data_IF_388055439929
#
_entry.id   IF_388055439929
#
_cell.length_a   1.000
_cell.length_b   1.000
_cell.length_c   1.000
_cell.angle_alpha   90.00
_cell.angle_beta   90.00
_cell.angle_gamma   90.00
#
_symmetry.space_group_name_H-M   'P 1'
#
loop_
_entity.id
_entity.type
_entity.pdbx_description
1 polymer ?
#
# COMPACT_ATOMS: atom_id res chain seq x y z
N UNK A 1 47.76 -9.75 -8.01
CA UNK A 1 47.46 -10.64 -6.81
C UNK A 1 45.98 -10.70 -7.13
N UNK A 2 45.42 -11.99 -7.24
CA UNK A 2 44.44 -12.21 -7.24
C UNK A 2 44.02 -12.04 -5.60
N UNK A 3 42.65 -11.09 -5.32
CA UNK A 3 42.65 -10.92 -4.28
C UNK A 3 41.60 -12.26 -3.95
N UNK A 4 41.53 -12.72 -2.97
CA UNK A 4 40.60 -13.90 -2.85
C UNK A 4 38.75 -13.52 -2.16
N UNK A 5 38.61 -13.93 -2.79
CA UNK A 5 37.00 -13.50 -2.91
C UNK A 5 36.10 -14.21 -0.95
N UNK A 6 36.25 -13.17 -0.81
CA UNK A 6 35.39 -13.33 0.45
C UNK A 6 34.09 -13.39 0.42
N UNK A 7 33.35 -14.51 1.35
CA UNK A 7 32.06 -15.14 1.51
C UNK A 7 31.21 -14.87 2.82
N UNK A 8 30.24 -14.11 2.46
CA UNK A 8 29.19 -14.46 3.78
C UNK A 8 28.12 -15.55 3.30
N UNK A 9 28.23 -16.76 4.67
CA UNK A 9 27.14 -18.10 4.11
C UNK A 9 25.76 -17.35 5.10
N UNK A 10 25.00 -17.53 4.41
CA UNK A 10 23.59 -17.22 4.89
C UNK A 10 22.96 -18.82 4.89
N UNK A 11 22.64 -19.20 5.71
CA UNK A 11 21.38 -20.35 6.15
C UNK A 11 20.46 -20.10 7.44
N UNK A 12 19.38 -20.75 6.67
CA UNK A 12 18.38 -20.72 6.97
C UNK A 12 17.74 -22.15 7.22
N UNK A 13 16.72 -22.96 8.65
CA UNK A 13 15.56 -23.88 8.54
C UNK A 13 14.30 -23.22 9.12
N UNK A 14 13.38 -23.63 9.28
CA UNK A 14 11.85 -23.89 9.56
C UNK A 14 11.88 -24.92 9.93
N UNK A 15 10.96 -24.60 11.72
CA UNK A 15 10.97 -26.14 12.25
C UNK A 15 9.62 -27.03 11.00
N UNK A 16 8.89 -26.47 10.48
CA UNK A 16 8.09 -27.42 8.93
C UNK A 16 9.26 -28.22 7.90
N UNK A 17 10.40 -27.01 7.80
CA UNK A 17 11.35 -27.79 6.57
C UNK A 17 12.27 -28.59 7.04
N UNK A 18 12.50 -28.73 8.36
CA UNK A 18 13.11 -29.31 8.82
C UNK A 18 12.38 -31.23 8.81
N UNK A 19 11.64 -31.16 8.86
CA UNK A 19 10.12 -32.19 8.75
C UNK A 19 10.23 -32.94 7.16
N UNK A 20 9.86 -31.88 6.03
CA UNK A 20 9.32 -32.38 5.15
C UNK A 20 10.72 -32.31 3.83
N UNK A 21 11.85 -31.68 4.12
CA UNK A 21 13.12 -31.65 3.20
C UNK A 21 14.26 -32.58 3.80
N UNK A 22 14.79 -32.77 5.10
CA UNK A 22 15.52 -33.36 5.48
C UNK A 22 17.02 -32.70 5.37
N UNK A 23 17.11 -31.38 5.00
CA UNK A 23 18.28 -31.10 5.43
C UNK A 23 18.63 -29.86 6.87
N UNK A 24 19.15 -30.49 7.53
CA UNK A 24 19.63 -29.89 8.82
C UNK A 24 20.81 -28.13 8.29
N UNK A 25 20.84 -27.58 9.47
CA UNK A 25 21.77 -26.40 9.41
C UNK A 25 23.02 -26.89 9.12
N UNK A 26 23.36 -28.24 9.62
CA UNK A 26 25.12 -28.87 9.52
C UNK A 26 25.06 -28.91 8.53
N UNK A 27 24.18 -29.14 7.39
CA UNK A 27 24.31 -30.24 6.16
C UNK A 27 24.47 -29.18 5.04
N UNK A 28 23.55 -28.11 4.95
CA UNK A 28 23.51 -26.82 4.36
C UNK A 28 25.04 -26.22 4.53
N UNK A 29 25.43 -26.11 5.55
CA UNK A 29 26.49 -25.49 6.28
C UNK A 29 27.79 -26.17 5.29
N UNK A 30 27.75 -27.77 5.94
CA UNK A 30 28.51 -27.97 5.56
C UNK A 30 28.72 -28.46 3.78
N UNK A 31 27.89 -27.93 2.91
CA UNK A 31 27.80 -28.15 1.48
C UNK A 31 27.83 -27.08 0.95
N UNK A 32 28.39 -25.72 1.97
CA UNK A 32 28.23 -24.46 1.20
C UNK A 32 30.31 -24.23 1.74
N UNK A 33 30.28 -24.76 2.85
CA UNK A 33 31.80 -25.07 2.99
C UNK A 33 32.88 -25.56 2.37
N UNK A 34 32.45 -26.57 1.56
CA UNK A 34 32.63 -27.61 0.23
C UNK A 34 32.80 -26.75 -0.52
N UNK A 35 31.76 -26.12 -1.08
CA UNK A 35 31.57 -25.25 -2.41
C UNK A 35 32.54 -23.87 -2.41
N UNK A 36 32.88 -23.28 -1.26
CA UNK A 36 33.68 -22.68 -0.69
C UNK A 36 35.34 -22.93 -1.41
N UNK A 37 35.63 -24.01 -0.78
CA UNK A 37 36.32 -24.75 -0.76
C UNK A 37 36.91 -25.07 -2.19
N UNK A 38 35.98 -26.04 -3.27
CA UNK A 38 36.22 -25.79 -4.31
C UNK A 38 36.53 -24.78 -5.58
N UNK A 39 36.13 -23.03 -5.06
CA UNK A 39 36.11 -22.27 -5.34
C UNK A 39 37.21 -21.89 -5.06
N UNK A 40 37.92 -21.70 -3.75
CA UNK A 40 39.19 -21.02 -3.53
C UNK A 40 38.58 -19.59 -2.62
N UNK A 41 37.59 -19.48 -1.97
CA UNK A 41 36.54 -18.37 -1.24
C UNK A 41 36.95 -18.48 -0.03
N UNK A 42 37.61 -17.61 0.30
CA UNK A 42 37.37 -16.93 2.36
C UNK A 42 36.11 -17.26 2.65
N UNK A 43 35.61 -18.05 3.38
CA UNK A 43 34.29 -17.94 4.38
C UNK A 43 34.68 -16.65 5.43
N UNK A 44 34.40 -15.51 5.28
CA UNK A 44 34.27 -14.22 6.17
C UNK A 44 33.70 -14.48 7.21
N UNK A 45 32.21 -14.84 7.09
CA UNK A 45 31.22 -15.18 7.86
C UNK A 45 30.09 -16.57 7.88
N UNK A 46 29.70 -17.04 8.53
CA UNK A 46 28.16 -17.78 9.11
C UNK A 46 27.25 -16.69 9.64
N UNK A 47 26.04 -17.24 8.66
CA UNK A 47 24.84 -16.26 9.31
C UNK A 47 23.70 -17.14 9.61
N UNK A 48 23.33 -17.48 10.57
CA UNK A 48 22.34 -18.71 10.67
C UNK A 48 21.01 -18.39 11.36
N UNK A 49 19.80 -18.13 11.00
CA UNK A 49 18.76 -17.78 11.42
C UNK A 49 18.19 -19.21 11.82
N UNK A 50 17.98 -20.11 12.73
CA UNK A 50 17.46 -21.37 13.39
C UNK A 50 16.39 -21.06 13.80
N UNK A 51 15.44 -22.24 14.30
CA UNK A 51 14.52 -22.47 15.38
C UNK A 51 13.22 -21.25 15.65
N UNK A 52 12.78 -20.48 14.46
CA UNK A 52 11.66 -19.60 14.46
C UNK A 52 10.64 -20.38 14.11
N UNK A 53 9.39 -20.78 14.41
CA UNK A 53 8.23 -21.19 14.03
C UNK A 53 7.94 -19.83 12.78
N UNK A 54 6.77 -20.59 11.65
CA UNK A 54 7.18 -20.10 10.51
C UNK A 54 5.89 -18.75 10.44
N UNK A 55 5.70 -18.05 11.93
CA UNK A 55 4.80 -16.88 11.66
C UNK A 55 6.07 -15.67 12.22
N UNK A 56 6.95 -15.67 12.93
CA UNK A 56 8.21 -14.82 13.72
C UNK A 56 8.70 -14.08 11.92
N UNK A 57 8.57 -13.00 11.76
CA UNK A 57 9.26 -11.93 10.86
C UNK A 57 11.09 -11.79 11.37
N UNK A 58 11.25 -12.03 12.77
CA UNK A 58 12.51 -11.95 13.03
C UNK A 58 13.48 -12.54 12.66
N UNK A 59 14.64 -12.06 11.70
CA UNK A 59 15.70 -12.64 11.19
C UNK A 59 17.07 -12.10 11.66
N UNK A 60 17.46 -11.98 12.85
CA UNK A 60 18.44 -11.43 13.76
C UNK A 60 19.68 -11.99 12.43
N UNK A 61 19.55 -12.56 12.28
CA UNK A 61 21.26 -13.08 11.31
C UNK A 61 21.22 -12.29 9.88
N UNK A 62 20.07 -12.35 9.28
CA UNK A 62 19.40 -11.55 8.00
C UNK A 62 19.65 -10.00 8.41
N UNK A 63 19.25 -9.83 9.42
CA UNK A 63 19.80 -8.33 9.80
C UNK A 63 21.06 -8.07 9.33
N UNK A 64 21.60 -8.88 10.52
CA UNK A 64 23.06 -8.47 10.45
C UNK A 64 23.83 -8.73 9.37
N UNK A 65 23.68 -9.74 8.53
CA UNK A 65 24.17 -9.63 7.03
C UNK A 65 23.55 -8.30 6.33
N UNK A 66 22.72 -7.94 6.27
CA UNK A 66 22.07 -6.45 5.31
C UNK A 66 23.26 -5.68 5.80
N UNK A 67 23.56 -5.42 7.32
CA UNK A 67 24.32 -4.59 8.02
C UNK A 67 25.83 -4.30 7.69
N UNK A 68 26.32 -5.76 7.61
CA UNK A 68 27.53 -6.04 7.34
C UNK A 68 27.85 -6.06 5.66
N UNK A 69 26.72 -6.46 4.70
CA UNK A 69 26.61 -6.37 3.37
C UNK A 69 26.96 -4.58 3.25
N UNK A 70 26.29 -3.51 3.81
CA UNK A 70 26.21 -2.36 3.84
C UNK A 70 27.60 -2.01 4.18
N UNK A 71 28.42 -2.23 4.69
CA UNK A 71 29.18 -2.17 5.35
C UNK A 71 30.45 -2.72 4.48
N UNK A 72 30.36 -3.30 3.64
CA UNK A 72 31.09 -3.81 2.54
C UNK A 72 31.96 -5.08 3.06
N UNK A 73 32.12 -5.65 4.02
CA UNK A 73 32.74 -6.29 4.66
C UNK A 73 33.13 -7.97 3.99
N UNK A 74 32.43 -8.12 2.92
CA UNK A 74 32.51 -9.29 1.90
C UNK A 74 32.22 -9.00 0.86
N UNK A 75 32.47 -9.73 -0.50
CA UNK A 75 32.65 -9.63 -1.78
C UNK A 75 30.81 -10.29 -2.16
N UNK A 76 30.48 -11.84 -1.59
CA UNK A 76 29.59 -12.43 -2.09
C UNK A 76 28.51 -13.11 -0.87
N UNK A 77 27.28 -12.54 -0.98
CA UNK A 77 26.80 -13.99 -0.26
C UNK A 77 26.19 -15.49 -1.22
N UNK A 78 26.11 -16.54 -0.22
CA UNK A 78 26.21 -17.76 -0.56
C UNK A 78 25.11 -18.17 -0.09
N UNK A 79 23.97 -19.12 -0.61
CA UNK A 79 22.84 -19.42 0.08
C UNK A 79 22.92 -21.05 -0.61
N UNK A 80 22.13 -21.93 -0.26
CA UNK A 80 21.97 -23.24 -0.32
C UNK A 80 21.09 -23.05 -1.62
N UNK A 81 19.85 -22.08 -0.87
CA UNK A 81 18.74 -22.84 -2.53
C UNK A 81 18.24 -20.91 -2.04
N UNK A 82 17.24 -20.55 -2.70
CA UNK A 82 16.75 -19.25 -2.85
C UNK A 82 15.56 -18.65 -1.96
N UNK A 83 14.83 -19.68 -1.85
CA UNK A 83 14.03 -19.78 -0.52
C UNK A 83 14.41 -19.29 0.95
N UNK A 84 15.81 -20.06 1.04
CA UNK A 84 16.26 -19.62 2.26
C UNK A 84 16.77 -18.07 2.26
N UNK A 85 16.69 -17.53 1.69
CA UNK A 85 17.65 -16.16 1.47
C UNK A 85 15.75 -15.49 1.83
N UNK A 86 14.51 -15.52 1.14
CA UNK A 86 13.28 -15.52 1.38
C UNK A 86 12.02 -16.07 0.93
N UNK A 87 11.08 -16.57 1.41
CA UNK A 87 10.09 -16.93 0.54
C UNK A 87 8.94 -16.45 0.01
N UNK A 88 8.92 -15.33 -0.10
CA UNK A 88 8.83 -14.04 -1.25
C UNK A 88 9.57 -13.60 -2.18
N UNK A 89 8.91 -13.55 -3.45
CA UNK A 89 9.88 -13.33 -4.36
C UNK A 89 10.26 -11.70 -4.32
N UNK A 90 9.37 -11.48 -3.64
CA UNK A 90 9.73 -9.51 -3.94
C UNK A 90 11.05 -9.25 -2.64
N UNK A 91 10.94 -9.85 -1.73
CA UNK A 91 11.84 -9.54 -0.86
C UNK A 91 12.98 -10.13 -1.27
N UNK A 92 13.25 -11.30 -1.92
CA UNK A 92 14.13 -11.91 -2.31
C UNK A 92 14.67 -10.96 -3.67
N UNK A 93 14.16 -10.05 -4.25
CA UNK A 93 14.61 -9.56 -5.53
C UNK A 93 14.96 -8.25 -5.09
N UNK A 94 14.65 -7.48 -4.07
CA UNK A 94 14.95 -6.73 -3.57
C UNK A 94 16.12 -6.92 -2.31
N UNK A 95 16.23 -8.10 -1.64
CA UNK A 95 17.93 -8.06 -1.42
C UNK A 95 18.90 -8.59 -2.34
N UNK A 96 18.34 -8.94 -2.91
CA UNK A 96 19.35 -9.39 -4.04
C UNK A 96 20.18 -7.86 -5.08
N UNK A 97 19.13 -7.23 -6.12
CA UNK A 97 18.94 -5.73 -6.34
C UNK A 97 19.47 -4.43 -5.34
N UNK A 98 18.57 -4.18 -4.32
CA UNK A 98 18.66 -3.48 -3.21
C UNK A 98 19.67 -3.17 -2.45
N UNK A 99 20.24 -4.19 -1.94
CA UNK A 99 20.98 -4.68 -0.98
C UNK A 99 22.41 -4.96 -1.22
N UNK A 100 22.53 -6.08 -2.10
CA UNK A 100 23.75 -7.03 -2.61
C UNK A 100 24.24 -6.43 -3.40
N UNK A 101 23.58 -6.57 -4.85
CA UNK A 101 24.51 -5.69 -5.96
C UNK A 101 24.39 -4.19 -5.92
N UNK A 102 23.88 -3.77 -5.26
CA UNK A 102 24.08 -1.99 -5.58
C UNK A 102 25.08 -1.49 -4.22
N UNK A 103 25.51 -2.54 -3.33
CA UNK A 103 27.07 -2.33 -2.65
C UNK A 103 28.06 -3.18 -3.17
N UNK A 104 27.67 -3.71 -4.44
CA UNK A 104 28.70 -4.26 -5.13
C UNK A 104 29.41 -5.72 -4.69
N UNK A 105 27.99 -6.57 -3.86
CA UNK A 105 28.70 -7.60 -3.58
C UNK A 105 27.04 -8.46 -4.51
N UNK A 106 28.06 -9.77 -4.80
CA UNK A 106 27.97 -10.73 -5.62
C UNK A 106 26.72 -11.75 -4.80
N UNK A 107 25.73 -12.29 -5.74
CA UNK A 107 25.08 -13.08 -4.90
C UNK A 107 25.17 -14.64 -5.91
N UNK A 108 25.24 -15.78 -4.70
CA UNK A 108 24.87 -16.77 -5.46
C UNK A 108 24.13 -17.94 -4.82
N UNK A 109 23.33 -19.04 -5.50
CA UNK A 109 22.42 -19.53 -4.86
C UNK A 109 22.77 -21.04 -5.36
N UNK A 110 23.28 -21.86 -4.41
CA UNK A 110 24.00 -23.15 -4.91
C UNK A 110 23.31 -24.18 -5.39
N UNK A 111 21.91 -24.47 -5.49
CA UNK A 111 20.94 -25.53 -5.47
C UNK A 111 20.67 -25.08 -7.21
N UNK A 112 20.03 -24.20 -7.14
CA UNK A 112 19.40 -23.69 -8.56
C UNK A 112 20.81 -23.03 -9.41
N UNK A 113 21.89 -23.15 -9.21
CA UNK A 113 23.21 -22.63 -9.72
C UNK A 113 22.67 -21.28 -10.21
N UNK A 114 22.74 -21.03 -9.58
CA UNK A 114 22.35 -19.04 -9.44
C UNK A 114 23.06 -18.45 -9.33
N UNK A 115 24.18 -17.61 -9.83
CA UNK A 115 25.10 -16.60 -9.85
C UNK A 115 25.49 -15.49 -10.69
N UNK A 116 24.85 -14.27 -9.92
CA UNK A 116 25.00 -12.84 -10.07
C UNK A 116 26.15 -12.17 -11.09
N UNK A 117 27.57 -13.04 -10.55
CA UNK A 117 28.73 -12.37 -11.18
C UNK A 117 28.61 -12.82 -12.84
N UNK A 118 27.88 -13.86 -12.98
CA UNK A 118 27.47 -13.97 -14.97
C UNK A 118 26.99 -13.87 -15.21
N UNK A 119 27.19 -13.19 -16.63
CA UNK A 119 26.14 -12.45 -17.01
C UNK A 119 24.77 -13.01 -17.21
N UNK A 120 24.43 -14.52 -17.34
CA UNK A 120 23.42 -14.98 -17.32
C UNK A 120 22.76 -14.62 -16.39
N UNK A 121 23.25 -15.34 -14.54
CA UNK A 121 22.74 -14.77 -13.58
C UNK A 121 22.02 -13.44 -13.64
N UNK A 122 22.50 -12.62 -14.10
CA UNK A 122 22.34 -10.96 -14.26
C UNK A 122 21.03 -10.61 -15.14
N UNK A 123 20.91 -11.61 -16.37
CA UNK A 123 19.80 -11.74 -16.90
C UNK A 123 18.44 -12.11 -16.31
N UNK A 124 18.92 -13.21 -15.38
CA UNK A 124 17.43 -13.74 -14.70
C UNK A 124 16.95 -13.18 -13.81
N UNK A 125 17.85 -12.32 -13.02
CA UNK A 125 17.35 -11.19 -11.76
C UNK A 125 16.65 -10.14 -13.02
N UNK A 126 16.93 -9.85 -13.93
CA UNK A 126 16.32 -8.66 -14.61
C UNK A 126 14.82 -8.86 -15.29
N UNK A 127 14.90 -10.61 -15.58
CA UNK A 127 13.81 -11.06 -15.83
C UNK A 127 12.26 -11.81 -14.78
N UNK A 128 13.02 -11.66 -13.41
CA UNK A 128 12.46 -11.81 -12.49
C UNK A 128 11.56 -10.79 -11.61
N UNK A 129 12.39 -9.38 -11.97
CA UNK A 129 12.20 -8.02 -11.75
C UNK A 129 10.79 -7.90 -12.17
N UNK A 130 11.02 -7.94 -13.85
CA UNK A 130 9.99 -8.40 -14.70
C UNK A 130 8.41 -8.61 -14.64
N UNK A 131 8.99 -9.94 -14.10
CA UNK A 131 8.09 -11.18 -13.75
C UNK A 131 7.17 -10.26 -12.57
N UNK A 132 7.98 -9.88 -10.89
CA UNK A 132 7.29 -9.32 -10.21
C UNK A 132 6.93 -8.25 -10.18
N UNK A 133 6.82 -6.90 -11.26
CA UNK A 133 6.53 -6.02 -11.52
C UNK A 133 4.71 -6.34 -12.68
N UNK A 134 4.83 -7.17 -13.38
CA UNK A 134 3.78 -8.01 -14.25
C UNK A 134 2.76 -8.37 -13.00
N UNK A 135 2.90 -8.97 -12.26
CA UNK A 135 2.38 -9.27 -10.97
C UNK A 135 1.30 -8.37 -10.07
N UNK A 136 2.52 -7.20 -9.86
CA UNK A 136 1.92 -6.36 -9.01
C UNK A 136 0.70 -5.32 -9.74
N UNK A 137 0.86 -5.63 -11.41
CA UNK A 137 -0.05 -4.82 -12.18
C UNK A 137 -1.09 -4.99 -12.42
N UNK A 138 -1.45 -6.79 -12.22
CA UNK A 138 -2.72 -7.69 -12.57
C UNK A 138 -3.28 -7.63 -11.04
N UNK A 139 -2.56 -7.92 -10.25
CA UNK A 139 -3.08 -7.48 -8.46
C UNK A 139 -4.14 -6.21 -8.76
N UNK A 140 -3.29 -5.40 -9.09
CA UNK A 140 -3.88 -3.87 -8.83
C UNK A 140 -5.46 -3.36 -10.05
N UNK A 141 -4.95 -4.25 -11.25
CA UNK A 141 -5.73 -4.08 -12.22
C UNK A 141 -7.38 -5.11 -11.57
N UNK A 142 -7.03 -6.18 -10.87
CA UNK A 142 -7.96 -7.07 -10.12
C UNK A 142 -8.53 -6.33 -9.30
N UNK A 143 -8.16 -5.51 -8.38
CA UNK A 143 -8.24 -4.37 -7.13
C UNK A 143 -9.36 -3.24 -8.46
N UNK A 144 -8.82 -3.02 -9.04
CA UNK A 144 -9.58 -1.80 -9.66
C UNK A 144 -11.25 -2.26 -10.25
N UNK A 145 -11.16 -3.65 -10.74
CA UNK A 145 -11.93 -4.29 -11.38
C UNK A 145 -13.11 -4.80 -10.27
N UNK A 146 -12.30 -5.24 -9.48
CA UNK A 146 -13.25 -5.54 -7.79
C UNK A 146 -14.03 -4.12 -7.30
N UNK A 147 -13.44 -3.08 -7.40
CA UNK A 147 -14.04 -1.76 -7.30
C UNK A 147 -14.90 -1.48 -7.68
N UNK A 148 -14.76 -1.36 -9.35
CA UNK A 148 -15.98 -1.09 -10.03
C UNK A 148 -16.96 -2.02 -10.45
N UNK A 149 -16.95 -3.31 -10.26
CA UNK A 149 -18.07 -4.07 -9.77
C UNK A 149 -18.68 -3.90 -8.62
N UNK A 150 -18.02 -3.95 -7.80
CA UNK A 150 -19.16 -3.34 -6.33
C UNK A 150 -19.54 -2.11 -6.64
N UNK A 151 -18.87 -1.00 -7.10
CA UNK A 151 -19.80 0.87 -7.51
C UNK A 151 -20.97 0.39 -8.63
N UNK A 152 -21.00 -0.49 -9.20
CA UNK A 152 -21.33 -0.97 -10.29
C UNK A 152 -22.63 -1.64 -9.26
N UNK A 153 -22.88 -2.36 -8.71
CA UNK A 153 -23.19 -3.33 -7.76
C UNK A 153 -24.49 -2.31 -6.37
N UNK A 154 -23.72 -1.13 -6.49
CA UNK A 154 -24.50 0.05 -5.72
C UNK A 154 -24.38 -0.41 -4.12
N UNK A 155 -23.06 -1.17 -4.00
CA UNK A 155 -22.68 -1.34 -2.47
C UNK A 155 -21.15 -0.49 -2.12
N UNK A 156 -21.24 -0.32 -1.18
CA UNK A 156 -20.55 1.01 -0.47
C UNK A 156 -19.60 0.91 -0.88
N UNK A 157 -18.83 2.57 -1.25
CA UNK A 157 -17.32 2.58 -1.54
C UNK A 157 -16.29 2.43 -0.27
N UNK A 158 -16.97 2.69 0.91
CA UNK A 158 -16.37 3.38 2.17
C UNK A 158 -16.02 2.28 3.09
N UNK A 159 -14.31 1.73 2.83
CA UNK A 159 -13.85 0.44 3.97
C UNK A 159 -12.61 1.28 4.94
N UNK A 160 -12.32 2.38 4.71
CA UNK A 160 -11.57 2.66 6.07
C UNK A 160 -12.54 3.90 7.12
N UNK A 161 -13.16 4.70 6.19
CA UNK A 161 -13.95 5.95 7.36
C UNK A 161 -15.49 5.79 6.87
N UNK A 162 -16.42 5.89 7.56
CA UNK A 162 -18.12 6.31 6.82
C UNK A 162 -18.38 7.50 6.75
N UNK A 163 -18.82 7.39 5.86
CA UNK A 163 -19.55 9.04 5.62
C UNK A 163 -20.35 9.29 6.93
N UNK A 164 -20.12 10.56 7.76
CA UNK A 164 -20.85 11.08 8.81
C UNK A 164 -22.77 11.03 8.49
N UNK A 165 -23.42 10.66 8.80
CA UNK A 165 -24.37 10.77 8.97
C UNK A 165 -24.98 8.56 8.56
N UNK A 166 -24.15 8.22 8.60
CA UNK A 166 -24.07 6.50 8.47
C UNK A 166 -23.52 5.88 8.90
N UNK A 167 -23.57 4.37 9.31
CA UNK A 167 -22.96 3.55 9.67
C UNK A 167 -22.89 2.34 9.05
N UNK A 168 -21.63 2.00 9.09
CA UNK A 168 -20.70 0.94 7.67
C UNK A 168 -20.96 -0.43 8.68
N UNK A 169 -21.71 -1.64 8.24
CA UNK A 169 -21.36 -2.67 8.65
C UNK A 169 -20.59 -3.47 7.90
N UNK A 170 -19.68 -3.96 8.37
CA UNK A 170 -18.16 -4.69 8.02
C UNK A 170 -18.42 -6.01 7.12
N UNK A 171 -19.36 -6.51 7.85
CA UNK A 171 -19.71 -8.18 7.80
C UNK A 171 -20.44 -8.08 6.48
N UNK A 172 -21.84 -7.42 6.41
CA UNK A 172 -22.99 -7.32 5.41
C UNK A 172 -22.38 -6.38 4.14
N UNK A 173 -21.33 -5.44 4.68
CA UNK A 173 -20.88 -4.13 3.61
C UNK A 173 -21.87 -3.44 3.13
N UNK A 174 -22.70 -3.38 3.84
CA UNK A 174 -24.13 -2.29 4.17
C UNK A 174 -23.79 -1.05 4.65
N UNK A 175 -24.71 -0.09 4.62
CA UNK A 175 -25.03 1.14 4.92
C UNK A 175 -25.88 1.35 5.41
N UNK A 176 -26.41 1.91 6.82
CA UNK A 176 -27.57 1.77 7.27
C UNK A 176 -27.58 3.93 8.14
N UNK A 177 -28.62 4.60 7.90
CA UNK A 177 -28.46 5.41 8.36
C UNK A 177 -28.49 5.67 9.69
N UNK A 178 -27.61 7.15 10.19
CA UNK A 178 -27.52 7.18 11.77
C UNK A 178 -28.07 8.34 11.54
N UNK A 179 -29.68 8.26 12.27
CA UNK A 179 -30.91 8.91 12.96
C UNK A 179 -30.00 10.42 13.70
N UNK A 180 -29.11 10.29 14.48
CA UNK A 180 -28.73 11.04 15.15
C UNK A 180 -28.15 12.10 14.13
N UNK A 181 -26.80 11.61 13.82
CA UNK A 181 -26.45 12.36 12.47
C UNK A 181 -26.55 12.52 11.74
N UNK A 182 -27.62 11.95 11.14
CA UNK A 182 -28.30 12.49 10.18
C UNK A 182 -29.33 13.85 9.62
N UNK A 183 -29.40 14.01 11.27
CA UNK A 183 -30.21 15.38 11.56
C UNK A 183 -28.98 16.51 11.01
N UNK A 184 -28.32 16.47 11.70
CA UNK A 184 -27.10 17.45 11.38
C UNK A 184 -26.74 17.65 9.69
N UNK A 185 -26.84 16.60 9.18
CA UNK A 185 -26.17 16.22 7.84
C UNK A 185 -27.66 16.96 6.78
N UNK A 186 -28.59 16.62 7.25
CA UNK A 186 -30.21 17.38 6.96
C UNK A 186 -30.14 19.00 6.73
N UNK A 187 -29.67 19.10 8.00
CA UNK A 187 -29.57 20.76 8.95
C UNK A 187 -28.35 21.76 7.71
N UNK A 188 -27.38 21.17 7.49
CA UNK A 188 -26.19 21.64 6.69
C UNK A 188 -26.58 21.76 4.85
N UNK A 189 -26.99 20.68 4.70
CA UNK A 189 -27.82 21.20 2.79
C UNK A 189 -29.44 22.00 2.64
N UNK A 190 -29.98 22.05 4.07
CA UNK A 190 -31.09 22.99 3.95
C UNK A 190 -30.67 24.20 4.50
N UNK A 191 -29.83 24.40 5.34
CA UNK A 191 -29.44 25.81 5.89
C UNK A 191 -28.88 26.73 4.33
N UNK A 192 -27.69 25.55 3.62
CA UNK A 192 -26.94 26.31 2.35
C UNK A 192 -27.85 26.45 1.46
N UNK A 193 -28.55 25.83 1.54
CA UNK A 193 -30.20 26.38 0.03
C UNK A 193 -30.63 26.99 0.76
N UNK A 194 -31.21 27.82 1.82
CA UNK A 194 -31.70 28.66 2.64
C UNK A 194 -30.69 30.05 1.74
N UNK A 195 -29.57 29.99 1.25
CA UNK A 195 -28.43 31.07 1.22
C UNK A 195 -27.25 31.11 2.18
N UNK A 196 -27.57 30.53 3.09
CA UNK A 196 -25.98 30.62 4.12
C UNK A 196 -24.65 29.97 3.63
N UNK A 197 -23.35 30.78 4.38
CA UNK A 197 -22.22 30.90 3.69
C UNK A 197 -22.12 29.54 4.47
N UNK A 198 -20.59 28.95 4.05
CA UNK A 198 -20.50 27.52 4.33
C UNK A 198 -19.36 28.02 5.86
N UNK A 199 -18.89 29.37 6.36
CA UNK A 199 -18.02 29.83 7.38
C UNK A 199 -19.43 30.12 8.37
N UNK A 200 -20.33 30.78 8.22
CA UNK A 200 -21.51 30.63 9.29
C UNK A 200 -22.22 29.50 9.27
N UNK A 201 -22.27 28.34 8.44
CA UNK A 201 -23.16 26.99 8.51
C UNK A 201 -21.98 26.37 9.42
N UNK A 202 -20.82 26.67 9.35
CA UNK A 202 -19.89 25.94 10.45
C UNK A 202 -19.71 26.21 11.62
N UNK A 203 -20.13 27.47 12.29
CA UNK A 203 -20.53 27.92 13.17
C UNK A 203 -21.87 27.94 13.99
N UNK A 204 -22.75 27.39 13.52
CA UNK A 204 -23.97 27.05 13.24
C UNK A 204 -24.10 25.72 13.75
N UNK A 205 -23.17 24.87 13.15
CA UNK A 205 -23.25 23.50 13.56
C UNK A 205 -22.40 23.09 14.55
N UNK A 206 -21.28 24.04 14.24
CA UNK A 206 -20.94 22.93 15.89
C UNK A 206 -21.24 23.79 16.82
N UNK A 207 -22.47 24.28 17.15
CA UNK A 207 -23.21 25.04 18.31
C UNK A 207 -23.94 24.07 18.70
N UNK A 208 -25.00 23.71 17.38
CA UNK A 208 -26.32 22.83 17.28
C UNK A 208 -25.78 21.10 17.49
N UNK A 209 -24.56 20.85 17.05
CA UNK A 209 -24.69 19.42 16.93
C UNK A 209 -22.71 19.17 17.06
N UNK A 210 -22.32 19.19 18.24
CA UNK A 210 -20.70 19.67 18.41
C UNK A 210 -20.53 17.80 18.09
N UNK A 211 -19.35 18.06 18.13
CA UNK A 211 -18.51 16.89 17.72
C UNK A 211 -17.08 16.98 17.96
N UNK A 212 -16.25 15.80 17.67
CA UNK A 212 -14.40 15.68 17.85
C UNK A 212 -14.13 15.12 17.09
N UNK A 213 -13.53 15.67 15.87
CA UNK A 213 -12.88 17.44 16.18
C UNK A 213 -14.18 17.52 15.88
N UNK A 214 -14.07 19.52 15.93
CA UNK A 214 -14.96 19.65 15.42
C UNK A 214 -15.20 20.07 14.03
N UNK A 215 -15.92 20.81 13.23
CA UNK A 215 -16.51 20.96 12.20
C UNK A 215 -15.64 21.83 11.50
N UNK A 216 -15.10 21.64 10.94
CA UNK A 216 -14.42 22.64 9.77
C UNK A 216 -14.89 23.05 8.29
N UNK A 217 -14.84 23.97 7.91
CA UNK A 217 -15.07 24.39 6.41
C UNK A 217 -14.86 23.67 5.25
N UNK A 218 -13.29 22.49 5.33
CA UNK A 218 -13.07 21.46 4.38
C UNK A 218 -14.64 20.63 4.85
N UNK A 219 -14.83 20.06 6.00
CA UNK A 219 -15.99 19.26 6.58
C UNK A 219 -17.02 19.39 5.87
N UNK A 220 -17.70 20.10 6.45
CA UNK A 220 -18.52 21.27 5.76
C UNK A 220 -19.20 20.77 4.09
N UNK A 221 -18.37 21.45 3.86
CA UNK A 221 -17.99 21.77 1.72
C UNK A 221 -17.94 20.16 1.66
N UNK A 222 -17.34 19.00 1.82
CA UNK A 222 -17.02 17.54 1.79
C UNK A 222 -18.55 17.31 1.91
N UNK A 223 -18.71 17.22 2.92
CA UNK A 223 -20.60 16.95 3.00
C UNK A 223 -21.62 17.37 2.33
N UNK A 224 -21.14 18.33 1.34
CA UNK A 224 -21.94 19.28 0.63
C UNK A 224 -21.78 18.64 -1.06
N UNK A 225 -20.78 18.35 -1.42
CA UNK A 225 -20.28 17.66 -2.66
C UNK A 225 -20.48 16.40 -2.43
N UNK A 226 -20.87 15.40 -1.32
CA UNK A 226 -20.90 14.12 -1.38
C UNK A 226 -21.72 13.36 -1.82
N UNK A 227 -21.71 13.02 -3.16
CA UNK A 227 -22.98 12.30 -3.72
C UNK A 227 -23.84 10.75 -2.86
N UNK A 228 -23.13 10.42 -2.03
CA UNK A 228 -23.36 9.54 -1.08
C UNK A 228 -24.91 9.73 -0.42
N UNK A 229 -24.82 11.35 0.02
CA UNK A 229 -26.00 11.13 1.27
C UNK A 229 -27.63 11.19 -0.01
N UNK A 230 -27.01 11.28 -1.55
CA UNK A 230 -28.25 11.37 -2.35
C UNK A 230 -28.56 10.06 -2.69
N UNK A 231 -28.29 8.97 -2.24
CA UNK A 231 -28.28 7.51 -2.75
C UNK A 231 -27.10 7.09 -3.86
N UNK A 232 -26.01 7.47 -3.88
CA UNK A 232 -25.66 7.63 -5.10
C UNK A 232 -24.13 7.04 -4.39
N UNK A 233 -23.16 6.28 -5.41
CA UNK A 233 -21.63 5.95 -5.19
C UNK A 233 -21.00 6.46 -6.32
N UNK A 234 -19.86 6.69 -6.13
CA UNK A 234 -18.71 7.12 -7.16
C UNK A 234 -17.43 6.83 -6.95
N UNK A 235 -17.24 6.55 -8.09
CA UNK A 235 -16.14 5.73 -8.60
C UNK A 235 -15.19 5.94 -9.95
N UNK A 236 -14.12 6.76 -9.75
CA UNK A 236 -13.10 7.47 -10.93
C UNK A 236 -13.96 8.63 -11.64
N UNK A 237 -14.58 9.47 -11.29
CA UNK A 237 -15.33 10.07 -11.83
C UNK A 237 -16.92 9.83 -12.32
N UNK A 238 -17.11 8.44 -12.14
CA UNK A 238 -18.46 7.98 -12.57
C UNK A 238 -19.40 7.52 -11.35
N UNK A 239 -20.39 7.90 -11.73
CA UNK A 239 -21.87 8.28 -10.60
C UNK A 239 -22.84 6.60 -10.46
N UNK A 240 -22.81 5.94 -9.59
CA UNK A 240 -23.18 4.55 -9.81
C UNK A 240 -24.76 4.82 -8.35
N UNK A 241 -26.18 4.40 -8.86
CA UNK A 241 -27.19 4.14 -7.80
C UNK A 241 -26.88 3.09 -6.82
N UNK A 242 -26.52 3.73 -5.37
CA UNK A 242 -26.78 3.03 -4.23
C UNK A 242 -27.41 2.11 -4.09
N UNK A 243 -27.13 0.76 -2.87
CA UNK A 243 -28.35 0.81 -2.33
C UNK A 243 -28.83 1.07 -0.99
N UNK A 244 -28.36 2.13 -0.47
CA UNK A 244 -28.17 2.81 1.00
C UNK A 244 -29.16 3.58 0.68
N UNK A 245 -30.29 3.73 2.01
CA UNK A 245 -30.71 4.76 1.88
C UNK A 245 -30.70 6.11 2.11
N UNK A 246 -31.06 7.37 0.98
CA UNK A 246 -30.58 8.45 1.01
C UNK A 246 -31.07 8.95 2.09
N UNK A 247 -30.16 10.21 2.31
CA UNK A 247 -30.41 11.16 3.59
C UNK A 247 -30.94 12.29 3.29
N UNK A 248 -30.38 13.33 1.87
CA UNK A 248 -30.80 13.65 1.13
C UNK A 248 -32.14 13.52 -0.27
N UNK A 249 -32.58 14.32 -0.58
CA UNK A 249 -33.16 13.86 -1.86
C UNK A 249 -32.31 14.05 -3.08
N UNK A 250 -32.22 13.78 -4.07
CA UNK A 250 -31.79 14.37 -5.28
C UNK A 250 -31.50 15.54 -5.47
N UNK A 251 -32.59 15.91 -5.83
CA UNK A 251 -33.16 17.53 -6.35
C UNK A 251 -32.51 18.14 -5.89
N UNK A 252 -32.54 18.13 -4.13
CA UNK A 252 -31.75 19.30 -3.29
C UNK A 252 -30.36 18.98 -3.43
N UNK A 253 -29.74 17.73 -3.69
CA UNK A 253 -28.30 17.44 -3.61
C UNK A 253 -27.95 18.47 -5.15
N UNK A 254 -28.54 17.86 -6.48
CA UNK A 254 -28.11 18.55 -7.55
C UNK A 254 -28.99 20.40 -7.23
N UNK A 255 -29.78 20.69 -6.74
CA UNK A 255 -29.49 22.05 -6.52
C UNK A 255 -28.76 22.76 -5.64
N UNK A 256 -27.87 21.80 -4.73
CA UNK A 256 -26.76 22.30 -3.68
C UNK A 256 -25.57 22.27 -4.71
N UNK A 257 -25.44 21.39 -5.43
CA UNK A 257 -24.30 21.43 -6.33
C UNK A 257 -24.52 22.93 -7.35
N UNK A 258 -25.51 23.30 -7.79
CA UNK A 258 -25.90 24.35 -9.01
C UNK A 258 -25.19 25.53 -8.10
N UNK A 259 -25.67 25.66 -6.80
CA UNK A 259 -25.41 26.72 -5.96
C UNK A 259 -23.69 26.83 -5.56
N UNK A 260 -23.31 24.86 -5.22
CA UNK A 260 -21.54 25.67 -4.86
C UNK A 260 -21.00 26.03 -5.78
N UNK A 261 -21.21 25.23 -7.30
CA UNK A 261 -20.34 26.08 -8.71
C UNK A 261 -20.48 27.72 -9.05
N UNK A 262 -21.72 28.06 -8.94
CA UNK A 262 -21.80 29.45 -9.17
C UNK A 262 -21.44 30.15 -8.11
N UNK A 263 -21.05 29.94 -6.51
CA UNK A 263 -20.50 30.71 -5.56
C UNK A 263 -18.91 30.30 -6.18
N UNK A 264 -18.21 29.40 -6.51
CA UNK A 264 -17.40 29.44 -7.01
C UNK A 264 -16.87 30.06 -8.18
N UNK A 265 -17.87 30.06 -8.68
CA UNK A 265 -17.43 30.76 -10.00
C UNK A 265 -17.60 32.72 -9.93
N UNK A 266 -18.37 32.50 -8.81
CA UNK A 266 -18.56 34.69 -8.51
C UNK A 266 -17.16 34.67 -7.51
N UNK A 267 -16.46 33.85 -7.10
CA UNK A 267 -15.03 33.94 -5.99
C UNK A 267 -14.15 34.03 -7.08
N UNK A 268 -13.99 33.59 -8.14
CA UNK A 268 -12.93 33.46 -8.87
C UNK A 268 -13.00 34.80 -9.65
N UNK A 269 -14.00 34.89 -10.12
CA UNK A 269 -14.09 36.50 -10.75
C UNK A 269 -13.83 37.66 -10.37
N UNK A 270 -14.24 37.74 -8.31
CA UNK A 270 -14.35 38.63 -7.68
C UNK A 270 -12.28 38.81 -7.31
N UNK A 271 -11.65 37.70 -7.03
CA UNK A 271 -10.40 37.20 -6.81
C UNK A 271 -9.13 37.76 -8.27
N UNK A 272 -9.78 37.67 -9.20
CA UNK A 272 -9.42 38.35 -10.68
C UNK A 272 -10.07 39.47 -11.67
N UNK A 273 -10.13 40.43 -11.33
CA UNK A 273 -11.09 41.69 -11.99
C UNK A 273 -10.22 41.96 -12.90
N UNK A 274 -10.89 41.83 -14.05
CA UNK A 274 -10.26 42.22 -15.68
C UNK A 274 -9.55 43.64 -15.33
N UNK A 275 -8.92 43.90 -16.10
CA UNK A 275 -7.89 44.92 -16.35
C UNK A 275 -8.64 45.96 -16.90
N UNK A 276 -9.17 47.56 -15.95
CA UNK A 276 -10.56 48.39 -16.85
C UNK A 276 -9.32 48.83 -18.07
N UNK A 277 -10.19 48.17 -19.08
CA UNK A 277 -9.99 49.13 -20.39
C UNK A 277 -10.63 50.23 -20.02
N UNK A 278 -9.54 51.51 -19.73
CA UNK A 278 -9.47 52.77 -20.06
C UNK A 278 -10.19 53.16 -21.28
N UNK A 279 -10.96 54.41 -21.82
CA UNK A 279 -11.57 54.23 -22.82
C UNK A 279 -10.55 55.77 -23.56
#
# INVERSE_FOLDING_TARGET
MNEINKVALYVRVSTTAQLEEGYSIEEQKAKLESYCDIKDWHIYKVYTDGGFSGSTTERPALEQLIKDAQSKLFDTVLVYKLDRLSRSQKDTLYLIEDIFLKNNIEFVSLLENFDTSTPFGRAVIGLLSVFAQLEREQIKERMQLGKLGRAKAGKSMMWAKTSYGYNYDKETGSMTVNEYEALAVKEIFTSYLAGMSITKLRDKINGEYPKQPAWSYRTIRGILANPVYCGLNQYKGQTFQGTHKPIISLVDFEQTQRELAKRQQTAKELSNPRPFQAK
#
